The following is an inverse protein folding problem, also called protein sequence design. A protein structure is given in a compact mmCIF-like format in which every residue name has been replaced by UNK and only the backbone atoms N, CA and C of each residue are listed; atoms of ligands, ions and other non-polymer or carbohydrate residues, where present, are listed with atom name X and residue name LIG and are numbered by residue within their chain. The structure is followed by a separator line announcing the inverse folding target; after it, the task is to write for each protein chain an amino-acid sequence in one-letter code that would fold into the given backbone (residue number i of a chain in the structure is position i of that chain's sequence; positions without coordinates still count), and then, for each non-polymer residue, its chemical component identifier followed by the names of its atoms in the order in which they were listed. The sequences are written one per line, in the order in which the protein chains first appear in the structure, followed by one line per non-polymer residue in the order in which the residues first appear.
data_IF_325619850927
#
_entry.id   IF_325619850927
#
_cell.length_a   1.000
_cell.length_b   1.000
_cell.length_c   1.000
_cell.angle_alpha   90.00
_cell.angle_beta   90.00
_cell.angle_gamma   90.00
#
_symmetry.space_group_name_H-M   'P 1'
#
loop_
_entity.id
_entity.type
_entity.pdbx_description
1 polymer ?
#
# COMPACT_ATOMS: atom_id res chain seq x y z
N UNK A 1 7.56 17.15 13.83
CA UNK A 1 6.88 16.39 14.66
C UNK A 1 7.38 15.55 16.32
N UNK A 2 6.89 15.17 16.99
CA UNK A 2 6.82 15.01 17.99
C UNK A 2 7.21 13.57 18.02
N UNK A 3 8.01 13.03 18.95
CA UNK A 3 8.25 11.66 19.05
C UNK A 3 7.08 10.47 19.15
N UNK A 4 6.27 10.76 19.64
CA UNK A 4 4.52 10.35 19.51
C UNK A 4 4.17 10.20 17.99
N UNK A 5 3.65 11.30 17.50
CA UNK A 5 3.27 11.19 16.01
C UNK A 5 4.51 10.50 14.96
N UNK A 6 5.60 10.76 15.07
CA UNK A 6 6.66 9.61 14.53
C UNK A 6 6.34 7.65 14.97
N UNK A 7 6.69 7.60 16.04
CA UNK A 7 5.42 6.19 16.21
C UNK A 7 3.89 5.59 15.74
N UNK A 8 3.54 7.00 15.75
CA UNK A 8 1.88 6.36 15.19
C UNK A 8 1.96 6.63 13.65
N UNK A 9 2.88 7.38 13.06
CA UNK A 9 3.12 7.36 11.67
C UNK A 9 3.39 6.30 11.29
N UNK A 10 4.41 5.48 12.02
CA UNK A 10 5.43 4.33 11.75
C UNK A 10 4.42 3.07 12.03
N UNK A 11 3.81 3.18 12.89
CA UNK A 11 2.44 1.86 12.68
C UNK A 11 0.99 2.33 11.72
N UNK A 12 0.82 3.02 11.45
CA UNK A 12 0.44 3.50 10.23
C UNK A 12 0.67 2.93 8.65
N UNK A 13 2.15 3.33 8.70
CA UNK A 13 3.35 2.19 7.29
C UNK A 13 2.93 1.28 7.76
N UNK A 14 3.22 0.61 8.80
CA UNK A 14 3.25 -0.90 8.84
C UNK A 14 1.57 -1.51 8.56
N UNK A 15 0.32 -0.84 8.62
CA UNK A 15 -0.54 -1.35 8.41
C UNK A 15 -0.69 -1.14 6.61
N UNK A 16 -0.36 -0.04 6.72
CA UNK A 16 -0.50 0.41 5.12
C UNK A 16 0.26 -0.44 4.13
N UNK A 17 1.27 -1.27 4.49
CA UNK A 17 2.13 -2.09 4.06
C UNK A 17 1.88 -3.44 3.80
N UNK A 18 1.39 -3.47 5.03
CA UNK A 18 0.27 -5.04 5.62
C UNK A 18 -1.15 -5.23 4.28
N UNK A 19 -1.84 -4.13 4.01
CA UNK A 19 -2.58 -4.01 3.68
C UNK A 19 -2.29 -4.17 1.91
N UNK A 20 -1.31 -3.56 1.44
CA UNK A 20 -0.67 -3.44 0.49
C UNK A 20 -0.07 -5.05 -0.27
N UNK A 21 0.52 -6.04 0.52
CA UNK A 21 1.07 -7.15 0.13
C UNK A 21 -0.57 -7.81 0.18
N UNK A 22 -1.17 -7.77 1.09
CA UNK A 22 -2.56 -8.44 0.99
C UNK A 22 -3.36 -8.68 -0.17
N UNK A 23 -3.62 -7.07 -0.36
CA UNK A 23 -4.10 -6.70 -2.10
C UNK A 23 -3.50 -7.44 -3.28
N UNK A 24 -1.90 -7.38 -3.17
CA UNK A 24 -1.04 -8.25 -4.18
C UNK A 24 -1.28 -9.84 -4.09
N UNK A 25 -1.31 -10.11 -3.31
CA UNK A 25 -1.62 -11.61 -2.85
C UNK A 25 -3.31 -12.15 -3.80
N UNK A 26 -4.13 -11.11 -2.90
CA UNK A 26 -5.72 -11.33 -3.45
C UNK A 26 -5.31 -11.03 -5.11
N UNK A 27 -4.76 -9.91 -5.99
CA UNK A 27 -4.80 -10.12 -7.57
C UNK A 27 -3.88 -11.14 -8.23
N UNK A 28 -2.98 -11.70 -7.30
CA UNK A 28 -1.97 -13.08 -8.03
C UNK A 28 -3.00 -14.39 -7.82
N UNK A 29 -3.86 -14.40 -6.49
CA UNK A 29 -4.48 -15.27 -6.86
C UNK A 29 -6.02 -15.22 -7.56
N UNK A 30 -6.46 -14.35 -7.96
CA UNK A 30 -7.64 -13.77 -9.00
C UNK A 30 -6.86 -13.70 -10.40
N UNK A 31 -5.83 -13.87 -10.75
CA UNK A 31 -5.04 -13.40 -11.81
C UNK A 31 -4.89 -15.78 -12.50
N UNK A 32 -4.93 -16.57 -11.49
CA UNK A 32 -4.58 -17.55 -11.50
C UNK A 32 -6.12 -18.16 -11.97
N UNK A 33 -6.80 -17.52 -12.02
CA UNK A 33 -8.19 -17.87 -12.14
C UNK A 33 -8.72 -17.77 -14.12
N UNK A 34 -9.45 -18.75 -14.71
CA UNK A 34 -9.57 -18.71 -15.96
C UNK A 34 -10.56 -17.84 -16.42
N UNK A 35 -11.53 -17.66 -15.09
CA UNK A 35 -12.82 -16.27 -15.46
C UNK A 35 -12.37 -15.15 -14.31
N UNK A 36 -11.41 -14.50 -14.99
CA UNK A 36 -10.88 -13.07 -14.18
C UNK A 36 -12.44 -11.74 -14.57
N UNK A 37 -13.07 -11.86 -13.23
CA UNK A 37 -13.51 -10.51 -13.54
C UNK A 37 -12.42 -9.40 -13.54
N UNK A 38 -12.57 -8.56 -14.67
CA UNK A 38 -11.70 -7.43 -15.11
C UNK A 38 -12.14 -6.28 -14.25
N UNK A 39 -13.36 -6.20 -14.04
CA UNK A 39 -13.41 -4.75 -13.37
C UNK A 39 -13.27 -4.54 -11.82
N UNK A 40 -13.06 -6.14 -10.98
CA UNK A 40 -12.67 -6.25 -10.00
C UNK A 40 -11.34 -5.76 -10.03
N UNK A 41 -10.44 -6.70 -10.63
CA UNK A 41 -9.36 -6.49 -11.19
C UNK A 41 -8.32 -5.41 -11.28
N UNK A 42 -9.37 -4.42 -12.18
CA UNK A 42 -8.90 -3.35 -12.20
C UNK A 42 -9.20 -2.30 -10.94
N UNK A 43 -10.03 -2.56 -10.29
CA UNK A 43 -10.15 -1.95 -9.03
C UNK A 43 -9.55 -1.65 -7.76
N UNK A 44 -9.21 -3.17 -7.66
CA UNK A 44 -8.21 -4.22 -6.74
C UNK A 44 -6.66 -3.17 -7.42
N UNK A 45 -6.28 -3.15 -8.67
CA UNK A 45 -5.38 -2.06 -8.98
C UNK A 45 -4.84 -1.40 -9.03
N UNK A 46 -6.33 -0.48 -8.81
CA UNK A 46 -6.23 1.04 -8.19
C UNK A 46 -6.16 1.02 -6.87
N UNK A 47 -6.91 0.41 -6.08
CA UNK A 47 -6.63 0.47 -4.67
C UNK A 47 -5.14 0.06 -4.40
N UNK A 48 -4.59 -0.31 -5.07
CA UNK A 48 -3.23 -0.82 -4.39
C UNK A 48 -2.15 0.27 -5.22
N UNK A 49 -2.16 0.88 -6.03
CA UNK A 49 -1.72 1.91 -6.52
C UNK A 49 -2.05 3.06 -5.10
N UNK A 50 -3.31 3.30 -5.13
CA UNK A 50 -3.45 4.36 -3.82
C UNK A 50 -3.10 4.05 -2.85
N UNK A 51 -2.57 3.09 -2.19
CA UNK A 51 -1.87 1.97 -1.37
C UNK A 51 -0.15 2.53 -1.15
N UNK A 52 0.25 2.32 -2.34
CA UNK A 52 1.50 2.39 -3.11
C UNK A 52 2.16 3.83 -2.39
N UNK A 53 0.99 4.86 -3.36
CA UNK A 53 1.09 6.36 -3.28
C UNK A 53 1.13 6.96 -1.88
N UNK A 54 0.70 5.95 -1.04
CA UNK A 54 0.05 6.76 0.69
C UNK A 54 1.40 5.90 1.22
N UNK A 55 1.63 5.09 1.19
CA UNK A 55 3.02 4.49 2.13
C UNK A 55 4.48 5.15 1.55
N UNK A 56 4.35 5.24 0.21
CA UNK A 56 5.75 6.67 -0.22
C UNK A 56 5.39 8.10 0.50
N UNK A 57 4.32 8.44 0.41
CA UNK A 57 4.16 10.02 1.22
C UNK A 57 4.29 9.94 2.83
N UNK A 58 4.03 8.85 3.15
CA UNK A 58 4.19 8.71 4.71
C UNK A 58 5.40 7.93 4.84
N UNK A 59 6.13 7.18 4.44
CA UNK A 59 7.84 7.10 4.22
C UNK A 59 8.66 8.39 4.07
N UNK A 60 8.41 8.86 3.26
CA UNK A 60 9.07 10.63 2.77
C UNK A 60 8.72 11.45 4.06
N UNK A 61 7.75 11.95 4.81
CA UNK A 61 7.45 11.98 6.13
C UNK A 61 7.66 11.34 7.24
N UNK A 62 8.25 10.64 7.36
CA UNK A 62 9.49 9.82 8.58
C UNK A 62 10.64 9.54 8.41
N UNK A 63 11.44 9.63 7.25
CA UNK A 63 12.29 9.51 6.57
C UNK A 63 12.90 10.71 5.85
N UNK A 64 12.89 11.88 6.35
CA UNK A 64 13.25 13.06 4.99
C UNK A 64 14.18 12.89 4.12
N UNK A 65 14.77 11.75 3.80
CA UNK A 65 15.75 11.86 3.06
C UNK A 65 16.47 10.30 2.08
N UNK A 66 15.41 10.35 1.33
CA UNK A 66 15.95 8.68 0.58
C UNK A 66 14.93 9.78 -0.78
N UNK A 67 15.12 10.72 -1.50
CA UNK A 67 14.77 10.53 -3.34
C UNK A 67 15.45 11.96 -3.38
N UNK A 68 16.38 12.48 -3.58
CA UNK A 68 16.96 13.68 -4.94
C UNK A 68 17.52 12.70 -6.00
#
# INVERSE_FOLDING_TARGET
MNEEEIQQARHELIELKIEHSDLDHAIDLMLQNAYIDQLRLRRMKKRKLKLKDSIQRLESMIIPDMDA
#
